data_IF_862447389523
#
_entry.id   IF_862447389523
#
_cell.length_a   1.000
_cell.length_b   1.000
_cell.length_c   1.000
_cell.angle_alpha   90.00
_cell.angle_beta   90.00
_cell.angle_gamma   90.00
#
_symmetry.space_group_name_H-M   'P 1'
#
loop_
_entity.id
_entity.type
_entity.pdbx_description
1 polymer ?
#
# COMPACT_ATOMS: atom_id res chain seq x y z
N UNK A 1 10.17 -9.80 -7.93
CA UNK A 1 10.95 -9.89 -6.68
C UNK A 1 10.43 -8.23 -6.07
N UNK A 2 11.04 -7.04 -7.07
CA UNK A 2 10.53 -5.42 -6.31
C UNK A 2 9.69 -5.07 -5.22
N UNK A 3 8.42 -5.61 -6.01
CA UNK A 3 7.05 -5.59 -5.10
C UNK A 3 7.60 -6.37 -3.37
N UNK A 4 7.99 -7.22 -3.47
CA UNK A 4 8.04 -8.10 -2.61
C UNK A 4 9.15 -7.35 -1.15
N UNK A 5 10.05 -6.70 -1.95
CA UNK A 5 11.24 -5.98 -1.28
C UNK A 5 10.57 -4.76 -0.81
N UNK A 6 9.61 -3.98 -1.47
CA UNK A 6 9.54 -2.92 -1.45
C UNK A 6 8.19 -2.75 0.15
N UNK A 7 7.35 -3.87 -0.12
CA UNK A 7 6.51 -4.12 0.90
C UNK A 7 7.20 -4.77 2.19
N UNK A 8 8.36 -5.23 2.06
CA UNK A 8 9.24 -6.01 3.30
C UNK A 8 10.03 -4.62 3.86
N UNK A 9 10.48 -4.11 3.23
CA UNK A 9 10.99 -2.98 3.64
C UNK A 9 10.07 -1.80 4.47
N UNK A 10 9.08 -1.29 3.72
CA UNK A 10 7.53 -0.76 4.36
C UNK A 10 7.34 -1.38 6.17
N UNK A 11 6.95 -2.90 5.97
CA UNK A 11 6.99 -3.70 6.78
C UNK A 11 8.21 -3.64 8.19
N UNK A 12 9.73 -3.00 7.87
CA UNK A 12 10.01 -2.99 8.38
C UNK A 12 10.41 -1.83 9.28
N UNK A 13 10.55 -1.17 8.42
CA UNK A 13 10.27 0.42 8.35
C UNK A 13 8.86 0.96 9.61
N UNK A 14 8.04 0.63 9.02
CA UNK A 14 6.77 0.57 9.99
C UNK A 14 6.80 -0.22 11.57
N UNK A 15 7.82 -1.11 11.82
CA UNK A 15 7.74 -1.87 12.61
C UNK A 15 9.10 -0.64 13.40
N UNK A 16 9.92 -0.73 12.86
CA UNK A 16 11.01 0.76 13.79
C UNK A 16 10.11 1.25 14.03
N UNK A 17 8.83 2.10 14.06
CA UNK A 17 8.62 3.08 14.33
C UNK A 17 7.64 2.86 16.03
N UNK A 18 7.35 1.87 15.67
CA UNK A 18 6.81 0.93 17.05
C UNK A 18 7.41 0.60 18.28
N UNK A 19 8.82 0.27 17.81
CA UNK A 19 9.54 0.32 18.54
C UNK A 19 10.55 1.20 19.16
N UNK A 20 10.84 2.39 18.35
CA UNK A 20 11.66 3.03 18.62
C UNK A 20 11.36 4.45 19.34
N UNK A 21 10.14 4.83 18.65
CA UNK A 21 9.78 5.89 18.62
C UNK A 21 9.34 6.43 19.56
N UNK A 22 8.32 5.83 21.17
CA UNK A 22 7.99 5.93 22.46
C UNK A 22 9.41 6.62 22.97
N UNK A 23 10.70 6.03 22.80
CA UNK A 23 12.04 6.48 23.40
C UNK A 23 11.94 7.83 23.62
N UNK A 24 12.03 8.43 22.29
CA UNK A 24 12.92 9.91 22.42
C UNK A 24 11.98 10.71 22.54
N UNK A 25 10.95 11.13 23.12
CA UNK A 25 9.37 12.06 23.02
C UNK A 25 9.95 13.07 23.60
N UNK A 26 10.90 14.10 23.80
CA UNK A 26 11.13 15.16 24.53
C UNK A 26 11.65 16.41 23.95
N UNK A 27 12.07 16.37 22.46
CA UNK A 27 13.22 17.21 21.47
C UNK A 27 12.24 17.94 20.51
N UNK A 28 12.38 19.02 20.24
CA UNK A 28 12.03 19.30 18.45
C UNK A 28 12.56 18.81 17.51
N UNK A 29 13.52 17.62 17.68
CA UNK A 29 13.76 16.73 16.49
C UNK A 29 12.87 15.79 16.25
N UNK A 30 12.20 15.28 17.44
CA UNK A 30 11.08 14.57 17.10
C UNK A 30 10.12 14.70 15.77
N UNK A 31 10.06 15.94 15.44
CA UNK A 31 8.85 16.64 14.81
C UNK A 31 9.57 16.23 13.11
N UNK A 32 10.92 16.94 13.26
CA UNK A 32 11.34 16.40 11.65
C UNK A 32 11.74 15.00 11.30
N UNK A 33 12.31 14.32 12.19
CA UNK A 33 12.26 12.86 12.55
C UNK A 33 10.86 11.93 12.03
N UNK A 34 10.06 12.59 12.41
CA UNK A 34 8.97 11.92 12.69
C UNK A 34 8.15 12.14 10.89
N UNK A 35 8.33 13.22 10.40
CA UNK A 35 7.76 14.08 9.15
C UNK A 35 8.73 13.17 8.50
N UNK A 36 10.02 13.08 8.51
CA UNK A 36 10.78 12.04 7.29
C UNK A 36 10.39 10.71 7.34
N UNK A 37 10.21 10.50 8.75
CA UNK A 37 9.35 8.95 8.92
C UNK A 37 8.54 8.72 8.29
N UNK A 38 7.38 9.27 8.17
CA UNK A 38 5.79 9.28 7.53
C UNK A 38 6.21 9.65 6.20
N UNK A 39 7.14 10.56 5.75
CA UNK A 39 7.38 10.74 3.98
C UNK A 39 8.14 9.64 3.31
N UNK A 40 9.39 9.06 4.25
CA UNK A 40 9.70 7.13 3.28
C UNK A 40 8.67 6.27 3.76
N UNK A 41 7.64 6.47 4.62
CA UNK A 41 6.74 5.08 4.64
C UNK A 41 6.06 5.76 3.70
N UNK A 42 5.51 6.78 3.26
CA UNK A 42 4.66 7.15 2.35
C UNK A 42 4.91 6.59 0.86
N UNK A 43 6.20 6.78 0.64
CA UNK A 43 7.32 6.94 -0.29
C UNK A 43 7.43 4.99 -0.69
N UNK A 44 7.73 4.18 0.20
CA UNK A 44 7.58 2.79 0.07
C UNK A 44 6.17 2.42 0.00
N UNK A 45 5.31 3.08 -0.12
CA UNK A 45 4.33 2.86 -0.01
C UNK A 45 3.66 2.83 -1.92
N UNK A 46 3.79 3.73 -2.20
CA UNK A 46 3.53 4.75 -2.85
C UNK A 46 3.93 3.82 -4.35
N UNK A 47 5.13 3.22 -4.26
CA UNK A 47 6.25 3.34 -5.32
C UNK A 47 5.58 1.88 -5.72
N UNK A 48 5.23 0.57 -4.86
CA UNK A 48 4.86 -0.63 -5.67
C UNK A 48 3.70 -0.79 -5.44
N UNK A 49 2.52 0.66 -5.51
CA UNK A 49 1.36 0.86 -5.83
C UNK A 49 1.22 1.15 -7.11
N UNK A 50 2.37 1.90 -7.39
CA UNK A 50 2.33 2.68 -8.67
C UNK A 50 3.04 1.86 -9.60
N UNK A 51 3.90 0.82 -9.46
CA UNK A 51 4.53 -0.02 -10.74
C UNK A 51 3.15 -0.91 -10.79
N UNK A 52 2.68 -1.06 -9.96
CA UNK A 52 1.52 -2.20 -9.60
C UNK A 52 0.15 -1.79 -10.70
N UNK A 53 0.00 -0.39 -10.46
CA UNK A 53 -0.59 0.45 -11.74
C UNK A 53 -0.19 1.00 -12.75
N UNK A 54 1.24 0.37 -13.04
CA UNK A 54 1.44 0.90 -14.34
C UNK A 54 1.60 -0.77 -15.02
N UNK A 55 1.13 -1.93 -14.42
CA UNK A 55 1.19 -3.29 -15.32
C UNK A 55 2.72 -3.73 -15.07
N UNK A 56 3.59 -3.29 -14.16
CA UNK A 56 4.88 -3.98 -13.73
C UNK A 56 5.00 -5.07 -13.46
N UNK A 57 3.78 -5.65 -12.37
CA UNK A 57 3.93 -7.06 -12.02
C UNK A 57 2.71 -7.83 -12.41
N UNK A 58 2.17 -7.53 -14.06
CA UNK A 58 0.84 -8.60 -14.45
C UNK A 58 0.01 -7.86 -15.07
N UNK A 59 -1.15 -8.12 -15.34
CA UNK A 59 -2.51 -7.16 -15.82
C UNK A 59 -3.40 -6.66 -14.55
N UNK A 60 -3.26 -5.59 -14.97
CA UNK A 60 -3.93 -4.54 -13.57
C UNK A 60 -5.38 -5.11 -13.27
N UNK A 61 -6.19 -5.41 -13.99
CA UNK A 61 -7.34 -5.84 -13.15
C UNK A 61 -7.02 -7.30 -12.84
N UNK A 62 -5.81 -7.86 -12.64
CA UNK A 62 -5.97 -9.06 -12.05
C UNK A 62 -6.56 -9.00 -10.47
N UNK A 63 -7.40 -9.93 -10.08
CA UNK A 63 -7.80 -10.01 -8.81
C UNK A 63 -7.02 -9.24 -7.25
N UNK A 64 -5.62 -10.46 -7.80
CA UNK A 64 -4.27 -10.11 -6.95
C UNK A 64 -4.03 -8.69 -6.67
N UNK A 65 -3.72 -8.14 -7.93
CA UNK A 65 -3.28 -6.78 -7.95
C UNK A 65 -4.33 -5.53 -7.53
N UNK A 66 -5.65 -5.82 -7.80
CA UNK A 66 -6.82 -5.29 -7.28
C UNK A 66 -6.62 -4.96 -5.54
N UNK A 67 -7.01 -5.76 -5.22
CA UNK A 67 -6.95 -6.43 -3.74
C UNK A 67 -5.54 -6.17 -3.00
N UNK A 68 -4.01 -6.17 -3.44
CA UNK A 68 -3.06 -5.61 -3.60
C UNK A 68 -3.28 -4.06 -3.27
N UNK A 69 -4.16 -3.48 -4.81
CA UNK A 69 -4.27 -1.74 -4.61
C UNK A 69 -4.98 -1.56 -3.26
N UNK A 70 -6.01 -1.97 -3.07
CA UNK A 70 -7.42 -1.82 -2.10
C UNK A 70 -6.54 -1.89 -0.84
N UNK A 71 -5.39 -2.65 -0.26
CA UNK A 71 -4.55 -3.02 0.85
C UNK A 71 -4.07 -1.75 0.72
N UNK A 72 -3.28 -1.55 0.01
CA UNK A 72 -1.87 -0.68 0.10
C UNK A 72 -2.96 0.69 0.04
N UNK A 73 -4.17 1.06 -0.38
CA UNK A 73 -4.64 2.00 -0.54
C UNK A 73 -5.21 2.80 1.12
N UNK A 74 -5.32 1.79 1.90
CA UNK A 74 -5.95 1.73 3.28
C UNK A 74 -4.71 1.99 4.04
N UNK A 75 -3.33 1.34 3.91
CA UNK A 75 -2.52 1.77 4.72
C UNK A 75 -1.35 3.25 4.26
N UNK A 76 -1.64 3.82 2.95
CA UNK A 76 -1.67 5.17 2.95
C UNK A 76 -2.26 5.91 3.16
N UNK A 77 -3.92 5.70 3.65
CA UNK A 77 -4.62 6.50 3.90
C UNK A 77 -4.29 6.42 5.70
N UNK A 78 -3.91 5.50 6.90
CA UNK A 78 -3.60 4.92 7.64
C UNK A 78 -2.28 5.92 8.09
N UNK A 79 -1.44 5.97 7.54
CA UNK A 79 -0.44 6.46 7.31
C UNK A 79 -0.72 8.11 7.17
N UNK A 80 -1.52 8.74 6.64
CA UNK A 80 -1.57 9.79 6.46
C UNK A 80 -2.59 10.56 7.46
N UNK A 81 -3.38 9.89 8.09
CA UNK A 81 -4.39 10.00 9.56
C UNK A 81 -3.55 10.02 10.64
N UNK A 82 -2.00 8.98 10.64
CA UNK A 82 -1.83 9.48 11.58
C UNK A 82 -0.77 9.99 12.06
N UNK A 83 0.02 10.50 10.70
CA UNK A 83 0.43 11.62 10.49
C UNK A 83 -0.36 13.31 10.75
N UNK A 84 -1.40 13.19 10.11
CA UNK A 84 -2.07 14.17 11.15
C UNK A 84 -2.42 14.22 11.95
N UNK A 85 -2.79 12.76 12.98
CA UNK A 85 -3.26 13.08 14.18
C UNK A 85 -1.48 13.40 15.08
N UNK A 86 -0.54 13.00 14.43
CA UNK A 86 0.43 13.08 15.15
C UNK A 86 0.89 15.12 15.05
N UNK A 87 0.70 15.35 13.88
CA UNK A 87 1.34 16.88 13.37
C UNK A 87 -0.22 18.02 14.16
N UNK A 88 -1.17 17.34 13.69
CA UNK A 88 -2.43 18.78 14.80
C UNK A 88 -3.32 18.25 16.05
N UNK A 89 -2.39 16.71 16.84
CA UNK A 89 -3.18 16.58 17.65
C UNK A 89 -4.52 15.78 18.13
N UNK A 90 -4.29 14.86 17.03
CA UNK A 90 -5.37 13.90 17.53
C UNK A 90 -5.75 13.37 18.48
N UNK A 91 -6.98 13.07 18.61
CA UNK A 91 -7.93 12.67 19.97
C UNK A 91 -7.02 10.68 19.68
N UNK A 92 -7.39 10.00 20.84
CA UNK A 92 -7.07 8.33 21.12
C UNK A 92 -7.83 7.45 19.94
N UNK A 93 -8.93 7.85 19.62
CA UNK A 93 -9.96 7.27 18.48
C UNK A 93 -9.39 7.29 17.28
N UNK A 94 -8.74 8.80 16.44
CA UNK A 94 -8.28 8.75 15.73
C UNK A 94 -7.12 7.58 15.26
N UNK A 95 -6.04 7.71 16.31
CA UNK A 95 -4.78 7.39 16.54
C UNK A 95 -4.76 5.97 16.21
N UNK A 96 -6.00 5.00 17.19
CA UNK A 96 -6.28 3.96 17.02
C UNK A 96 -6.46 3.36 15.38
N UNK A 97 -7.81 4.21 14.77
CA UNK A 97 -8.37 3.92 13.94
C UNK A 97 -7.00 4.01 12.51
N UNK A 98 -6.34 4.85 12.62
CA UNK A 98 -4.77 5.61 11.51
C UNK A 98 -3.77 3.98 11.73
N UNK A 99 -3.90 3.84 13.02
CA UNK A 99 -2.95 2.77 13.28
C UNK A 99 -3.48 1.01 12.77
N UNK A 100 -4.69 1.06 13.20
CA UNK A 100 -5.16 0.12 12.61
C UNK A 100 -5.35 -0.20 10.79
N UNK A 101 -5.26 0.91 10.30
CA UNK A 101 -5.19 0.79 8.98
C UNK A 101 -4.18 0.81 8.25
N UNK A 102 -3.25 1.44 9.12
CA UNK A 102 -1.43 1.88 8.63
C UNK A 102 -1.70 -0.12 8.19
N UNK A 103 -1.49 -0.86 9.89
CA UNK A 103 -0.89 -2.41 10.01
C UNK A 103 -1.47 -2.97 9.19
N UNK A 104 -3.15 -2.89 8.78
CA UNK A 104 -3.98 -3.85 7.90
C UNK A 104 -3.68 -3.98 6.47
N UNK A 105 -3.18 -2.73 6.53
CA UNK A 105 -2.69 -2.23 4.49
C UNK A 105 -1.40 -2.70 4.31
N UNK A 106 -0.31 -2.01 5.19
CA UNK A 106 0.89 -2.60 5.37
C UNK A 106 1.14 -4.31 5.19
N UNK A 107 0.68 -4.59 6.38
CA UNK A 107 0.78 -6.06 6.28
C UNK A 107 0.17 -7.22 5.35
N UNK A 108 -1.36 -6.58 4.83
CA UNK A 108 -1.84 -7.16 4.34
C UNK A 108 -1.38 -7.08 2.56
N UNK A 109 -1.37 -5.70 1.92
CA UNK A 109 -0.39 -5.16 0.49
C UNK A 109 0.80 -6.56 0.63
N UNK A 110 2.22 -6.52 2.01
CA UNK A 110 2.86 -7.29 1.75
C UNK A 110 2.77 -8.65 1.99
N UNK A 111 1.97 -9.84 2.66
CA UNK A 111 1.62 -10.80 2.38
C UNK A 111 0.75 -11.47 0.75
N UNK A 112 0.06 -10.25 0.35
CA UNK A 112 -0.22 -10.37 -0.95
C UNK A 112 0.90 -10.42 -2.08
N UNK A 113 1.70 -9.86 -1.85
CA UNK A 113 3.36 -9.13 -2.18
C UNK A 113 4.26 -10.58 -2.74
N UNK A 114 3.89 -11.01 -1.21
CA UNK A 114 4.88 -12.63 -0.86
C UNK A 114 3.88 -13.75 -2.24
N UNK A 115 2.53 -13.87 -1.74
CA UNK A 115 2.05 -14.44 -2.29
C UNK A 115 1.49 -15.02 -3.70
N UNK A 116 1.23 -13.62 -4.01
CA UNK A 116 1.97 -13.58 -5.57
C UNK A 116 2.79 -14.04 -6.27
N UNK A 117 3.13 -15.46 -5.90
CA UNK A 117 3.66 -16.27 -6.87
C UNK A 117 2.82 -15.86 -8.20
N UNK A 118 3.91 -16.06 -9.53
CA UNK A 118 3.27 -15.59 -11.04
C UNK A 118 1.76 -16.63 -11.21
N UNK A 119 0.74 -15.58 -11.17
CA UNK A 119 -0.04 -16.60 -11.44
C UNK A 119 -0.42 -16.37 -13.30
N UNK A 120 1.03 -16.55 -13.71
CA UNK A 120 1.39 -16.20 -14.95
C UNK A 120 0.44 -17.18 -16.16
N UNK A 121 -0.34 -16.87 -16.50
CA UNK A 121 -0.66 -16.57 -17.59
C UNK A 121 -1.77 -17.51 -18.24
N UNK A 122 -2.53 -18.51 -17.64
CA UNK A 122 -3.07 -19.75 -18.50
C UNK A 122 -5.19 -19.54 -18.81
N UNK A 123 -5.42 -18.21 -17.32
CA UNK A 123 -6.95 -18.53 -18.10
C UNK A 123 -7.22 -16.97 -18.24
N UNK A 124 -6.66 -15.75 -17.95
CA UNK A 124 -6.22 -14.31 -18.16
C UNK A 124 -6.75 -13.98 -19.36
N UNK A 125 -6.34 -14.04 -20.01
CA UNK A 125 -6.62 -13.60 -21.75
C UNK A 125 -8.15 -14.19 -22.06
N UNK A 126 -8.86 -15.00 -21.56
CA UNK A 126 -10.17 -15.59 -21.70
C UNK A 126 -10.88 -14.73 -21.00
N UNK A 127 -10.63 -14.13 -19.51
CA UNK A 127 -11.35 -13.38 -19.16
C UNK A 127 -11.64 -12.08 -19.35
N UNK A 128 -10.51 -11.62 -20.15
CA UNK A 128 -10.74 -9.97 -20.36
C UNK A 128 -11.41 -10.50 -21.87
N UNK A 129 -11.26 -11.07 -22.57
CA UNK A 129 -11.78 -11.28 -23.64
C UNK A 129 -13.17 -11.09 -23.29
N UNK A 130 -13.84 -12.21 -22.71
CA UNK A 130 -15.20 -12.19 -22.12
C UNK A 130 -15.65 -10.76 -21.20
N UNK A 131 -14.65 -10.12 -20.63
CA UNK A 131 -15.12 -8.60 -20.21
C UNK A 131 -15.21 -8.11 -20.76
N UNK A 132 -14.03 -7.54 -22.05
CA UNK A 132 -14.21 -6.66 -22.97
C UNK A 132 -15.60 -6.74 -24.45
N UNK A 133 -16.19 -8.44 -23.83
CA UNK A 133 -16.67 -8.80 -24.91
C UNK A 133 -18.47 -8.27 -24.57
N UNK A 134 -18.43 -8.59 -22.85
CA UNK A 134 -19.69 -8.14 -21.77
C UNK A 134 -19.84 -6.23 -21.94
N UNK A 135 -19.09 -5.94 -21.40
CA UNK A 135 -18.63 -4.34 -21.26
C UNK A 135 -18.34 -3.34 -22.24
N UNK A 136 -17.52 -4.11 -23.16
CA UNK A 136 -16.92 -2.99 -24.49
C UNK A 136 -17.60 -3.49 -25.18
N UNK A 137 -19.54 -3.08 -25.51
CA UNK A 137 -19.73 -2.78 -26.67
C UNK A 137 -18.91 -2.43 -28.25
N UNK A 138 -19.23 -3.26 -29.45
CA UNK A 138 -18.70 -3.53 -30.43
C UNK A 138 -17.68 -2.64 -30.98
N UNK A 139 -16.72 -2.80 -31.06
CA UNK A 139 -15.49 -1.74 -31.38
C UNK A 139 -16.33 -0.96 -32.63
N UNK A 140 -16.58 0.44 -32.38
CA UNK A 140 -17.04 1.53 -34.21
C UNK A 140 -15.72 2.01 -34.16
N UNK A 141 -14.47 1.19 -34.82
CA UNK A 141 -13.78 1.43 -35.49
C UNK A 141 -13.73 1.02 -36.89
N UNK A 142 -14.43 1.25 -37.46
CA UNK A 142 -13.66 0.84 -39.65
C UNK A 142 -13.05 2.39 -39.26
#
# INVERSE_FOLDING_TARGET
MSRRILCLLCVVWMLLAVTGLPQVIGSVAVHQIAATYFLVLLALQALPLLMTHHGTYGHRLHPVNVFYGAMALAGIVGTLLLALAFGIGGGPGLTIIAGALLFTGVVGSAVLAFFATPWRDWTFPQREREYLARFGGPDRRR
#
